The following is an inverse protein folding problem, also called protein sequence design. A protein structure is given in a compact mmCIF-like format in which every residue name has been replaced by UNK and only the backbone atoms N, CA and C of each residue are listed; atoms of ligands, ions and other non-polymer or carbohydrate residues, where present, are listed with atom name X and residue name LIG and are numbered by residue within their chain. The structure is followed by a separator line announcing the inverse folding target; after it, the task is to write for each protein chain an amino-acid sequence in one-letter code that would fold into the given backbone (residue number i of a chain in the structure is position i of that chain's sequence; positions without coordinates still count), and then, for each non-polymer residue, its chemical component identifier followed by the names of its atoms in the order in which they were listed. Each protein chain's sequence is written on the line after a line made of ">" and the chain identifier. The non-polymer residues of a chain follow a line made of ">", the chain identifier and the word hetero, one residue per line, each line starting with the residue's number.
data_IF_645020158275
#
_entry.id   IF_645020158275
#
_cell.length_a   1.000
_cell.length_b   1.000
_cell.length_c   1.000
_cell.angle_alpha   90.00
_cell.angle_beta   90.00
_cell.angle_gamma   90.00
#
_symmetry.space_group_name_H-M   'P 1'
#
loop_
_entity.id
_entity.type
_entity.pdbx_description
1 polymer ?
#
# COMPACT_ATOMS: atom_id res chain seq x y z
N UNK A 1 -31.66 10.25 2.43
CA UNK A 1 -31.99 11.33 1.84
C UNK A 1 -32.31 11.32 0.35
N UNK A 2 -33.16 11.93 -0.19
CA UNK A 2 -33.55 12.31 -1.57
C UNK A 2 -32.48 12.68 -2.48
N UNK A 3 -31.52 13.48 -1.71
CA UNK A 3 -30.84 14.59 -2.37
C UNK A 3 -29.40 13.78 -2.65
N UNK A 4 -28.69 13.02 -1.85
CA UNK A 4 -27.65 12.25 -1.65
C UNK A 4 -27.14 11.85 -3.13
N UNK A 5 -26.36 12.40 -3.80
CA UNK A 5 -25.72 11.87 -5.27
C UNK A 5 -25.41 11.12 -4.91
N UNK A 6 -25.21 9.93 -6.05
CA UNK A 6 -24.69 8.63 -6.21
C UNK A 6 -22.58 9.66 -6.56
N UNK A 7 -22.15 9.38 -5.83
CA UNK A 7 -20.99 9.62 -5.92
C UNK A 7 -19.84 8.12 -6.20
N UNK A 8 -19.18 8.40 -7.22
CA UNK A 8 -18.12 7.35 -7.61
C UNK A 8 -16.75 7.73 -6.52
N UNK A 9 -17.09 6.72 -5.39
CA UNK A 9 -15.55 7.16 -4.74
C UNK A 9 -14.61 5.91 -4.78
N UNK A 10 -13.03 6.23 -4.96
CA UNK A 10 -12.34 5.41 -4.84
C UNK A 10 -11.61 5.34 -5.82
N UNK A 11 -12.18 6.40 -7.03
CA UNK A 11 -11.01 6.57 -8.62
C UNK A 11 -9.97 6.30 -8.34
N UNK A 12 -9.16 5.64 -9.14
CA UNK A 12 -8.13 5.51 -9.24
C UNK A 12 -7.46 5.51 -11.24
N UNK A 13 -7.16 6.53 -11.38
CA UNK A 13 -6.67 7.10 -12.79
C UNK A 13 -5.61 5.47 -13.30
N UNK A 14 -5.57 5.45 -14.43
CA UNK A 14 -4.57 4.77 -15.10
C UNK A 14 -3.67 4.87 -15.78
N UNK A 15 -2.31 4.58 -15.89
CA UNK A 15 -1.51 4.89 -16.69
C UNK A 15 -1.46 5.87 -17.89
N UNK A 16 -2.47 4.84 -18.96
CA UNK A 16 -2.89 5.44 -20.13
C UNK A 16 -3.51 7.01 -20.04
N UNK A 17 -4.33 7.23 -18.96
CA UNK A 17 -4.64 8.48 -18.96
C UNK A 17 -6.37 7.84 -19.25
N UNK A 18 -6.70 7.23 -20.21
CA UNK A 18 -7.77 7.12 -21.04
C UNK A 18 -8.46 6.01 -20.06
N UNK A 19 -8.05 5.71 -19.09
CA UNK A 19 -9.05 4.27 -18.24
C UNK A 19 -8.91 4.94 -16.74
N UNK A 20 -9.75 4.20 -15.84
CA UNK A 20 -9.69 4.23 -14.25
C UNK A 20 -10.08 2.95 -13.59
N UNK A 21 -9.62 3.22 -12.77
CA UNK A 21 -10.29 1.97 -11.93
C UNK A 21 -10.94 2.70 -10.46
N UNK A 22 -12.09 1.48 -10.24
CA UNK A 22 -12.81 1.74 -8.72
C UNK A 22 -13.24 0.37 -8.44
N UNK A 23 -13.40 0.12 -7.10
CA UNK A 23 -14.29 -1.00 -6.47
C UNK A 23 -15.43 -1.22 -6.74
N UNK A 24 -16.04 -2.07 -7.02
CA UNK A 24 -17.47 -2.61 -7.35
C UNK A 24 -17.51 -4.13 -6.73
N UNK A 25 -18.23 -3.87 -5.48
CA UNK A 25 -18.68 -5.27 -4.80
C UNK A 25 -17.93 -6.24 -4.65
N UNK A 26 -16.35 -5.75 -4.16
CA UNK A 26 -15.25 -6.38 -4.22
C UNK A 26 -14.66 -7.05 -5.23
N UNK A 27 -14.28 -6.25 -6.37
CA UNK A 27 -13.89 -6.27 -7.49
C UNK A 27 -13.20 -5.01 -7.67
N UNK A 28 -11.87 -5.00 -8.45
CA UNK A 28 -11.30 -4.01 -9.15
C UNK A 28 -11.39 -3.92 -10.91
N UNK A 29 -12.17 -2.92 -11.32
CA UNK A 29 -13.09 -2.95 -12.44
C UNK A 29 -12.41 -2.12 -13.28
N UNK A 30 -11.54 -2.12 -14.42
CA UNK A 30 -11.29 -0.77 -15.32
C UNK A 30 -12.55 -0.40 -15.97
N UNK A 31 -12.63 1.10 -16.17
CA UNK A 31 -13.51 1.91 -16.67
C UNK A 31 -12.75 2.95 -17.79
N UNK A 32 -13.73 2.99 -18.64
CA UNK A 32 -13.30 4.26 -19.82
C UNK A 32 -13.83 5.06 -19.10
N UNK A 33 -13.07 6.31 -19.33
CA UNK A 33 -13.20 8.09 -18.55
C UNK A 33 -13.57 8.44 -19.92
N UNK A 34 -13.67 8.24 -20.75
CA UNK A 34 -14.85 8.55 -22.27
C UNK A 34 -16.04 8.40 -22.19
N UNK A 35 -16.28 6.85 -21.99
CA UNK A 35 -17.81 6.71 -22.08
C UNK A 35 -18.33 6.26 -20.82
N UNK A 36 -17.65 5.95 -19.08
CA UNK A 36 -17.72 5.52 -18.36
C UNK A 36 -18.31 4.07 -17.56
N UNK A 37 -18.14 3.27 -19.23
CA UNK A 37 -18.29 2.04 -19.97
C UNK A 37 -17.26 1.66 -19.09
N UNK A 38 -18.13 0.18 -18.67
CA UNK A 38 -17.10 -1.18 -17.31
C UNK A 38 -16.58 -2.01 -18.77
N UNK A 39 -15.17 -1.63 -18.51
CA UNK A 39 -14.37 -2.89 -20.01
C UNK A 39 -13.72 -4.07 -19.00
N UNK A 40 -13.39 -4.04 -17.74
CA UNK A 40 -12.57 -5.44 -17.22
C UNK A 40 -12.64 -5.53 -15.58
N UNK A 41 -12.50 -7.19 -15.29
CA UNK A 41 -12.15 -7.06 -14.05
C UNK A 41 -10.59 -7.47 -14.06
N UNK A 42 -10.23 -6.36 -13.25
CA UNK A 42 -8.47 -6.76 -12.86
C UNK A 42 -8.37 -7.79 -11.63
N UNK A 43 -9.46 -7.74 -10.65
CA UNK A 43 -9.32 -8.40 -9.52
C UNK A 43 -10.65 -8.65 -9.09
N UNK A 44 -11.19 -10.08 -8.46
CA UNK A 44 -11.87 -10.26 -8.15
C UNK A 44 -11.75 -11.61 -7.30
N UNK A 45 -12.53 -11.09 -5.78
CA UNK A 45 -11.81 -11.31 -4.57
C UNK A 45 -12.89 -12.56 -4.43
N UNK A 46 -13.55 -12.92 -5.43
CA UNK A 46 -14.45 -14.43 -5.16
C UNK A 46 -13.67 -15.56 -6.09
N UNK A 47 -12.84 -14.88 -6.73
CA UNK A 47 -11.85 -16.17 -7.62
C UNK A 47 -10.73 -16.10 -7.54
N UNK A 48 -10.09 -14.98 -6.23
CA UNK A 48 -8.78 -15.57 -5.76
C UNK A 48 -8.71 -16.43 -4.86
N UNK A 49 -7.75 -17.21 -5.05
CA UNK A 49 -7.29 -17.78 -3.85
C UNK A 49 -6.17 -17.29 -3.19
N UNK A 50 -5.67 -17.64 -2.02
CA UNK A 50 -6.80 -17.64 -1.51
C UNK A 50 -7.92 -16.45 -1.07
N UNK A 51 -9.13 -16.62 -0.87
CA UNK A 51 -9.93 -15.75 -0.75
C UNK A 51 -9.94 -14.12 -0.16
N UNK A 52 -9.61 -13.20 -0.48
CA UNK A 52 -9.23 -12.01 0.53
C UNK A 52 -10.53 -11.00 0.79
N UNK A 53 -10.44 -10.34 1.79
CA UNK A 53 -11.22 -9.09 1.42
C UNK A 53 -10.22 -7.58 1.88
N UNK A 54 -10.24 -7.00 0.79
CA UNK A 54 -8.99 -5.76 0.72
C UNK A 54 -9.99 -4.50 0.67
N UNK A 55 -9.20 -3.32 1.94
CA UNK A 55 -9.69 -2.15 1.88
C UNK A 55 -9.38 -1.28 0.91
N UNK A 56 -7.92 -1.50 0.59
CA UNK A 56 -7.45 -0.40 -0.16
C UNK A 56 -6.56 -1.27 -1.32
N UNK A 57 -6.43 -0.63 -2.02
CA UNK A 57 -5.04 -1.14 -3.74
C UNK A 57 -4.57 -0.27 -3.87
N UNK A 58 -3.25 -0.39 -4.56
CA UNK A 58 -2.48 0.42 -5.24
C UNK A 58 -1.40 -0.68 -6.73
N UNK A 59 -1.46 0.46 -7.62
CA UNK A 59 -0.81 -0.51 -9.06
C UNK A 59 0.59 -0.46 -8.68
N UNK A 60 1.57 -1.18 -9.38
CA UNK A 60 2.87 -1.28 -9.37
C UNK A 60 2.98 0.41 -10.61
N UNK A 61 4.17 0.70 -10.92
CA UNK A 61 4.20 2.01 -11.82
C UNK A 61 4.20 1.48 -13.04
N UNK A 62 4.38 -0.18 -13.41
CA UNK A 62 4.04 -0.20 -15.05
C UNK A 62 2.40 -0.87 -14.88
N UNK A 63 1.61 -1.04 -13.38
CA UNK A 63 0.51 -1.64 -13.43
C UNK A 63 0.69 -3.57 -13.74
N UNK A 64 1.23 -4.17 -13.82
CA UNK A 64 1.49 -5.14 -13.91
C UNK A 64 1.38 -5.84 -12.14
N UNK A 65 1.11 -5.29 -11.29
CA UNK A 65 1.19 -6.23 -9.62
C UNK A 65 0.01 -5.01 -9.28
N UNK A 66 -0.52 -5.08 -8.05
CA UNK A 66 -1.46 -4.80 -6.97
C UNK A 66 -1.13 -5.29 -5.79
N UNK A 67 -1.00 -3.89 -5.00
CA UNK A 67 -0.50 -4.42 -3.46
C UNK A 67 -1.57 -4.06 -3.18
N UNK A 68 -2.82 -4.80 -2.33
CA UNK A 68 -3.83 -5.48 -1.77
C UNK A 68 -3.55 -4.83 -0.17
N UNK A 69 -4.37 -4.02 0.99
CA UNK A 69 -4.20 -3.66 2.11
C UNK A 69 -5.33 -4.89 2.77
N UNK A 70 -5.42 -5.20 3.45
CA UNK A 70 -6.52 -6.37 4.49
C UNK A 70 -5.99 -6.49 5.77
N UNK A 71 -7.10 -6.61 6.77
CA UNK A 71 -6.96 -6.66 8.18
C UNK A 71 -6.46 -5.52 8.84
N UNK A 72 -6.96 -3.87 8.00
CA UNK A 72 -6.54 -2.72 8.65
C UNK A 72 -7.13 -2.32 9.97
N UNK A 73 -5.81 -1.98 10.69
CA UNK A 73 -6.38 -1.53 12.28
C UNK A 73 -5.53 0.46 12.12
N UNK A 74 -6.29 0.87 12.17
CA UNK A 74 -6.35 2.22 12.53
C UNK A 74 -5.12 2.15 14.13
N UNK A 75 -4.02 2.89 13.65
CA UNK A 75 -3.18 3.39 14.78
C UNK A 75 -3.55 5.00 15.38
N UNK A 76 -3.39 6.32 14.25
CA UNK A 76 -3.81 7.08 14.95
C UNK A 76 -4.88 7.56 13.69
N UNK A 77 -5.00 8.97 13.66
CA UNK A 77 -5.67 9.63 12.30
C UNK A 77 -5.49 9.51 10.83
N UNK A 78 -4.09 8.90 10.58
CA UNK A 78 -3.73 8.65 8.95
C UNK A 78 -2.93 7.13 9.08
N UNK A 79 -2.43 6.78 10.09
CA UNK A 79 -1.40 5.64 10.32
C UNK A 79 -2.60 4.63 10.38
N UNK A 80 -2.27 3.32 9.96
CA UNK A 80 -2.89 2.34 9.59
C UNK A 80 -1.66 0.56 10.35
N UNK A 81 -1.71 -0.06 10.81
CA UNK A 81 -1.11 -1.42 10.22
C UNK A 81 -2.27 -2.40 9.34
N UNK A 82 -1.75 -2.97 8.70
CA UNK A 82 -2.56 -3.90 7.99
C UNK A 82 -1.63 -4.84 6.94
N UNK A 83 -2.28 -5.99 6.58
CA UNK A 83 -2.05 -7.32 6.20
C UNK A 83 -1.54 -6.43 4.68
N UNK A 84 -0.66 -7.21 3.65
CA UNK A 84 -0.48 -6.69 2.49
C UNK A 84 -0.16 -7.88 1.57
N UNK A 85 -1.12 -7.62 0.15
CA UNK A 85 -0.53 -9.11 -0.46
C UNK A 85 -0.35 -8.23 -1.94
N UNK A 86 0.21 -9.44 -2.46
CA UNK A 86 0.80 -9.20 -4.17
C UNK A 86 -0.05 -9.71 -4.64
N UNK A 87 -0.98 -8.93 -5.44
CA UNK A 87 -1.20 -10.01 -7.01
C UNK A 87 -1.29 -9.55 -8.13
N UNK A 88 -0.47 -10.63 -8.91
CA UNK A 88 -0.02 -10.02 -10.40
C UNK A 88 -1.21 -10.30 -11.15
N UNK A 89 -1.26 -9.24 -12.32
CA UNK A 89 -2.49 -9.11 -12.88
C UNK A 89 -1.68 -10.07 -14.72
N UNK A 90 -0.78 -10.24 -14.39
CA UNK A 90 -0.18 -11.17 -15.64
C UNK A 90 -0.97 -12.78 -15.57
N UNK A 91 -0.36 -13.24 -14.43
CA UNK A 91 -0.74 -14.92 -14.40
C UNK A 91 -1.62 -14.98 -12.96
N UNK A 92 -2.10 -14.45 -12.60
CA UNK A 92 -3.64 -14.20 -11.76
C UNK A 92 -3.14 -14.76 -10.33
N UNK A 93 -1.68 -14.82 -9.81
CA UNK A 93 -0.88 -15.14 -8.92
C UNK A 93 -1.43 -13.95 -7.17
N UNK A 94 -1.62 -14.73 -6.08
CA UNK A 94 -1.96 -13.90 -5.64
C UNK A 94 -1.17 -14.65 -4.28
N UNK A 95 -0.20 -13.77 -3.58
CA UNK A 95 0.49 -14.04 -2.30
C UNK A 95 0.98 -13.09 -1.17
N UNK A 96 1.25 -13.64 -0.28
CA UNK A 96 1.28 -11.94 1.15
C UNK A 96 2.44 -11.24 0.48
N UNK A 97 2.26 -10.09 1.32
CA UNK A 97 4.16 -9.45 0.90
C UNK A 97 4.72 -10.09 2.03
N UNK A 98 4.23 -10.53 3.16
CA UNK A 98 5.00 -10.99 4.43
C UNK A 98 4.55 -11.84 5.49
N UNK A 99 4.80 -12.48 5.97
CA UNK A 99 4.80 -13.36 6.87
C UNK A 99 5.07 -13.14 8.42
N UNK A 100 5.76 -12.16 8.47
CA UNK A 100 6.52 -11.50 10.16
C UNK A 100 5.49 -10.57 10.99
N UNK A 101 3.94 -10.68 10.20
CA UNK A 101 3.45 -9.89 11.47
C UNK A 101 2.83 -8.50 10.62
N UNK A 102 1.90 -7.34 11.35
CA UNK A 102 1.29 -6.16 10.25
C UNK A 102 2.16 -5.85 10.02
N UNK A 103 1.94 -4.84 8.70
CA UNK A 103 3.27 -3.58 8.46
C UNK A 103 2.18 -2.37 7.99
N UNK A 104 2.57 -1.25 8.05
CA UNK A 104 2.55 -0.04 7.70
C UNK A 104 3.10 0.32 6.06
N UNK A 105 2.73 1.32 6.00
CA UNK A 105 3.19 2.20 4.51
C UNK A 105 3.61 1.64 3.38
N UNK A 106 2.92 0.56 3.27
CA UNK A 106 3.73 -0.55 2.03
C UNK A 106 4.02 0.03 0.67
N UNK A 107 4.91 0.42 0.25
CA UNK A 107 5.25 0.95 -1.14
C UNK A 107 5.91 0.18 -2.31
N UNK A 108 5.73 0.49 -3.27
CA UNK A 108 6.33 -0.22 -4.55
C UNK A 108 7.46 0.71 -5.02
N UNK A 109 8.55 -0.30 -5.27
CA UNK A 109 9.83 0.40 -5.84
C UNK A 109 9.46 0.86 -7.16
N UNK A 110 9.87 2.07 -7.86
CA UNK A 110 9.43 2.35 -8.75
C UNK A 110 9.53 1.75 -10.44
N UNK A 111 10.69 0.43 -10.09
CA UNK A 111 10.78 -0.69 -10.97
C UNK A 111 9.45 -1.74 -10.98
N UNK A 112 8.64 -1.49 -9.82
CA UNK A 112 8.13 -2.66 -9.07
C UNK A 112 8.57 -3.88 -8.98
N UNK A 113 9.68 -4.11 -9.04
CA UNK A 113 10.81 -5.12 -8.55
C UNK A 113 10.39 -5.51 -6.80
N UNK A 114 10.23 -4.76 -6.00
CA UNK A 114 10.30 -4.67 -4.48
C UNK A 114 9.47 -3.52 -3.74
N UNK A 115 8.89 -3.79 -2.70
CA UNK A 115 8.28 -3.21 -1.83
C UNK A 115 8.87 -2.60 -0.67
N UNK A 116 9.14 -1.73 -0.06
CA UNK A 116 9.45 -1.13 0.94
C UNK A 116 8.07 -0.83 1.86
N UNK A 117 8.25 -1.19 3.24
CA UNK A 117 7.00 -1.34 4.64
C UNK A 117 8.05 -0.59 5.79
N UNK A 118 7.24 -0.65 6.89
CA UNK A 118 7.41 -0.60 8.22
C UNK A 118 6.66 -1.19 9.00
N UNK A 119 7.63 -2.30 9.73
CA UNK A 119 6.95 -3.08 10.78
C UNK A 119 7.54 -3.12 12.21
N UNK A 120 7.40 -3.18 13.50
CA UNK A 120 7.88 -2.80 14.71
C UNK A 120 8.47 -1.35 14.29
N UNK A 121 8.41 -0.56 14.00
CA UNK A 121 9.20 0.50 14.18
C UNK A 121 10.57 0.66 12.84
N UNK A 122 10.72 -0.44 12.13
CA UNK A 122 11.80 -0.56 11.26
C UNK A 122 11.23 -0.53 9.69
N UNK A 123 12.18 -0.36 9.26
CA UNK A 123 12.06 -0.50 7.62
C UNK A 123 12.64 -1.37 7.34
N UNK A 124 11.78 -2.27 6.30
CA UNK A 124 12.00 -3.68 5.78
C UNK A 124 11.86 -3.29 3.84
N UNK A 125 12.26 -3.86 3.44
CA UNK A 125 12.56 -4.04 1.74
C UNK A 125 11.86 -5.75 1.95
N UNK A 126 10.81 -6.38 0.66
CA UNK A 126 10.82 -7.23 0.31
C UNK A 126 10.80 -7.35 -1.26
N UNK A 127 11.84 -8.40 -1.70
CA UNK A 127 11.65 -8.55 -3.08
C UNK A 127 11.04 -9.72 -3.15
N UNK A 128 10.12 -8.91 -4.90
CA UNK A 128 9.07 -9.66 -5.42
C UNK A 128 9.48 -10.67 -6.13
N UNK A 129 10.50 -11.42 -6.83
CA UNK A 129 10.50 -12.36 -7.15
C UNK A 129 11.20 -13.90 -6.31
N UNK A 130 11.59 -13.73 -5.34
CA UNK A 130 11.86 -14.42 -4.18
C UNK A 130 11.14 -14.11 -2.89
N UNK A 131 10.33 -13.47 -2.68
CA UNK A 131 9.82 -13.06 -1.10
C UNK A 131 10.64 -12.78 -0.34
N UNK A 132 12.16 -12.73 -0.44
CA UNK A 132 13.17 -12.46 0.60
C UNK A 132 12.71 -11.38 1.28
N UNK A 133 12.93 -11.20 2.85
CA UNK A 133 12.44 -9.86 3.69
C UNK A 133 13.90 -9.42 3.88
N UNK A 134 14.53 -8.59 3.65
CA UNK A 134 15.65 -7.50 4.36
C UNK A 134 15.03 -6.35 5.60
N UNK A 135 15.46 -6.60 6.42
CA UNK A 135 15.34 -5.72 7.52
C UNK A 135 16.65 -4.43 7.49
N UNK A 136 16.08 -3.42 6.88
CA UNK A 136 17.13 -2.14 6.05
C UNK A 136 17.44 -1.21 8.18
N UNK A 137 16.60 -1.29 8.70
CA UNK A 137 16.86 -0.45 10.02
C UNK A 137 16.80 -1.42 11.29
N UNK A 138 16.97 -0.91 12.42
CA UNK A 138 17.26 -2.33 13.49
C UNK A 138 17.26 -1.87 14.93
N UNK A 139 16.80 -0.81 15.23
CA UNK A 139 17.47 0.60 16.05
C UNK A 139 15.70 0.80 16.47
N UNK A 140 14.64 0.08 15.72
CA UNK A 140 13.18 0.58 15.95
C UNK A 140 12.44 -0.12 17.20
N UNK A 141 11.97 0.87 18.02
CA UNK A 141 11.60 0.82 19.15
C UNK A 141 10.69 1.90 19.58
N UNK A 142 9.59 1.04 19.85
CA UNK A 142 7.86 1.73 20.30
C UNK A 142 8.47 2.29 21.96
N UNK A 143 7.82 4.00 21.58
CA UNK A 143 8.36 5.30 22.45
C UNK A 143 9.84 5.53 22.66
N UNK A 144 10.72 5.17 21.38
CA UNK A 144 11.75 5.70 21.62
C UNK A 144 12.74 5.57 20.38
N UNK A 145 12.55 5.03 19.29
CA UNK A 145 13.25 4.84 17.92
C UNK A 145 11.93 4.84 16.92
N UNK A 146 11.83 5.56 15.64
CA UNK A 146 10.77 4.81 15.06
C UNK A 146 11.58 5.50 13.73
N UNK A 147 11.74 4.66 12.56
CA UNK A 147 12.13 4.51 11.29
C UNK A 147 10.78 4.43 9.98
N UNK A 148 11.14 5.09 9.64
CA UNK A 148 10.07 5.23 7.65
C UNK A 148 9.10 5.59 8.42
N UNK A 149 8.22 5.75 9.32
CA UNK A 149 6.57 6.46 9.84
C UNK A 149 7.00 7.53 10.73
N UNK A 150 6.24 8.61 11.17
CA UNK A 150 6.63 9.76 12.20
C UNK A 150 5.71 9.31 13.17
N UNK A 151 6.30 10.09 14.08
CA UNK A 151 5.68 10.36 15.50
C UNK A 151 4.25 10.70 15.21
N UNK A 152 3.49 10.55 16.44
CA UNK A 152 2.02 11.17 16.05
C UNK A 152 1.99 12.70 16.21
N UNK A 153 3.03 13.50 16.47
CA UNK A 153 3.02 15.03 16.31
C UNK A 153 2.97 15.39 14.67
N UNK A 154 3.77 14.76 14.33
CA UNK A 154 4.58 14.70 12.67
C UNK A 154 3.53 14.76 12.15
N UNK A 155 2.28 13.32 12.29
CA UNK A 155 1.60 12.68 11.44
C UNK A 155 0.06 13.95 12.01
N UNK A 156 -0.18 14.18 12.86
CA UNK A 156 -0.83 15.45 13.21
C UNK A 156 -0.63 16.80 12.05
N UNK A 157 0.50 17.50 12.77
CA UNK A 157 0.63 18.74 12.06
C UNK A 157 0.96 18.81 10.83
N UNK A 158 1.70 17.68 10.35
CA UNK A 158 2.30 18.09 9.02
C UNK A 158 1.82 17.06 8.01
N UNK A 159 0.48 15.80 8.12
CA UNK A 159 -0.39 15.21 7.36
C UNK A 159 -0.07 14.32 6.85
N UNK A 160 1.26 13.95 6.77
CA UNK A 160 1.59 12.51 6.36
C UNK A 160 2.07 11.40 7.60
N UNK A 161 1.98 10.34 6.89
CA UNK A 161 2.14 8.68 7.72
C UNK A 161 3.20 7.94 7.16
N UNK A 162 3.63 8.44 6.07
CA UNK A 162 4.32 7.79 5.66
C UNK A 162 5.34 8.68 5.26
N UNK A 163 7.28 7.93 6.01
CA UNK A 163 8.35 9.11 6.51
C UNK A 163 9.39 8.31 5.41
N UNK A 164 9.53 7.53 4.79
CA UNK A 164 10.43 7.19 3.59
C UNK A 164 9.98 7.22 2.38
N UNK A 165 10.90 7.50 1.29
CA UNK A 165 11.24 7.03 -0.14
C UNK A 165 11.90 6.67 -1.08
N UNK A 166 11.24 5.63 -2.28
CA UNK A 166 12.55 5.37 -2.88
C UNK A 166 13.23 6.06 -3.77
N UNK A 167 14.71 6.23 -3.71
CA UNK A 167 15.09 6.99 -5.31
C UNK A 167 14.30 6.71 -6.81
N UNK A 168 14.18 7.52 -7.89
CA UNK A 168 13.61 7.36 -8.88
C UNK A 168 14.10 6.35 -9.32
N UNK A 169 15.06 5.92 -9.60
CA UNK A 169 16.31 4.49 -9.95
C UNK A 169 15.44 3.48 -8.92
N UNK A 170 15.10 3.25 -8.25
CA UNK A 170 14.53 1.98 -7.01
C UNK A 170 15.73 1.62 -6.38
N UNK A 171 17.56 2.15 -6.34
CA UNK A 171 17.98 1.53 -5.91
C UNK A 171 18.30 2.03 -4.28
N UNK A 172 18.15 3.49 -3.95
CA UNK A 172 17.99 4.00 -2.48
C UNK A 172 16.54 4.02 -1.77
N UNK A 173 16.90 4.25 -0.59
CA UNK A 173 15.41 4.50 0.22
C UNK A 173 16.00 5.45 0.98
N UNK A 174 15.54 6.97 1.06
CA UNK A 174 15.65 7.68 2.07
C UNK A 174 14.35 7.59 3.10
N UNK A 175 15.14 7.48 4.31
CA UNK A 175 13.87 8.03 5.42
C UNK A 175 14.03 8.75 6.25
N UNK A 176 13.07 9.23 7.44
CA UNK A 176 12.93 9.91 8.67
C UNK A 176 12.89 9.19 9.69
N UNK A 177 13.91 9.31 10.84
CA UNK A 177 14.21 8.44 11.66
C UNK A 177 13.73 9.46 12.82
N UNK A 178 13.01 9.15 13.62
CA UNK A 178 12.50 10.21 15.20
C UNK A 178 13.06 9.26 16.46
N UNK A 179 13.70 10.28 17.04
CA UNK A 179 14.02 9.38 18.24
C UNK A 179 13.39 10.40 19.67
N UNK A 180 12.27 9.46 19.95
CA UNK A 180 11.40 9.95 21.21
C UNK A 180 11.94 10.06 22.74
N UNK A 181 13.16 9.24 23.06
CA UNK A 181 14.04 8.64 23.35
C UNK A 181 14.28 9.67 25.10
N UNK A 182 14.04 11.09 25.02
CA UNK A 182 13.64 11.78 25.64
C UNK A 182 12.78 12.78 25.86
N UNK A 183 11.32 12.21 25.06
CA UNK A 183 9.94 13.13 25.45
C UNK A 183 9.72 11.84 26.43
N UNK A 184 8.89 12.97 27.32
CA UNK A 184 8.45 12.82 28.49
C UNK A 184 6.84 12.77 28.77
#
# INVERSE_FOLDING_TARGET
>A
GLFTPKTVGGVRSMRDGEHYTAVDSGRIVRYSYRTGERLAVIFDRATATPSIDFTDYRFSADETRILLSTDVKPVYRRSFTAEYWIFDTKDGSLRRLSTGGPQQQAAFSPDGHRVAFVRDNDLFVADLADGAERRITSDGRKNHIINGIPDWVYEEEFAFARAFEWSPDGRRIAWLRFDESRVR
#
